data_IF_465370262624
#
_entry.id   IF_465370262624
#
_cell.length_a   1.000
_cell.length_b   1.000
_cell.length_c   1.000
_cell.angle_alpha   90.00
_cell.angle_beta   90.00
_cell.angle_gamma   90.00
#
_symmetry.space_group_name_H-M   'P 1'
#
loop_
_entity.id
_entity.type
_entity.pdbx_description
1 polymer ?
#
# COMPACT_ATOMS: atom_id res chain seq x y z
N UNK A 1 52.94 -18.55 -8.04
CA UNK A 1 52.00 -18.56 -8.80
C UNK A 1 50.52 -18.59 -7.42
N UNK A 2 50.78 -19.40 -6.93
CA UNK A 2 49.10 -19.98 -6.16
C UNK A 2 49.00 -18.59 -5.16
N UNK A 3 49.59 -17.96 -4.46
CA UNK A 3 49.59 -16.79 -3.20
C UNK A 3 49.02 -15.78 -3.54
N UNK A 4 48.99 -15.14 -5.37
CA UNK A 4 48.66 -13.98 -5.62
C UNK A 4 47.26 -14.68 -6.23
N UNK A 5 46.66 -15.39 -6.72
CA UNK A 5 45.22 -16.38 -7.05
C UNK A 5 44.84 -16.18 -5.97
N UNK A 6 45.28 -16.91 -4.59
CA UNK A 6 44.79 -16.90 -3.39
C UNK A 6 44.13 -15.39 -2.77
N UNK A 7 44.92 -14.78 -2.74
CA UNK A 7 45.28 -13.38 -2.53
C UNK A 7 43.64 -12.36 -3.34
N UNK A 8 44.09 -12.79 -4.08
CA UNK A 8 42.77 -12.01 -5.48
C UNK A 8 41.88 -12.74 -5.20
N UNK A 9 41.70 -13.98 -4.87
CA UNK A 9 40.40 -14.47 -4.55
C UNK A 9 39.62 -13.88 -3.15
N UNK A 10 40.53 -13.80 -2.19
CA UNK A 10 40.24 -13.13 -0.72
C UNK A 10 39.59 -11.48 -0.98
N UNK A 11 40.12 -11.07 -2.01
CA UNK A 11 40.04 -9.73 -1.70
C UNK A 11 38.69 -9.35 -2.39
N UNK A 12 38.60 -10.40 -3.44
CA UNK A 12 37.59 -10.04 -4.21
C UNK A 12 36.44 -10.43 -3.88
N UNK A 13 36.51 -11.69 -2.73
CA UNK A 13 35.12 -12.26 -1.85
C UNK A 13 34.98 -11.23 -0.92
N UNK A 14 35.79 -10.42 0.10
CA UNK A 14 35.76 -9.54 1.24
C UNK A 14 35.12 -8.08 0.32
N UNK A 15 35.47 -7.64 -0.74
CA UNK A 15 35.17 -6.75 -0.89
C UNK A 15 33.59 -6.95 -1.94
N UNK A 16 33.52 -7.74 -2.51
CA UNK A 16 32.53 -8.19 -3.06
C UNK A 16 30.97 -8.08 -2.14
N UNK A 17 31.12 -9.27 -0.87
CA UNK A 17 30.46 -9.57 0.30
C UNK A 17 30.03 -8.25 1.43
N UNK A 18 31.16 -7.08 1.35
CA UNK A 18 30.95 -5.66 1.73
C UNK A 18 30.23 -4.34 0.53
N UNK A 19 30.57 -5.12 -0.86
CA UNK A 19 29.55 -4.20 -1.14
C UNK A 19 27.81 -4.77 -1.69
N UNK A 20 27.69 -6.21 -1.68
CA UNK A 20 26.55 -6.96 -1.21
C UNK A 20 26.13 -6.37 0.14
N UNK A 21 26.09 -6.23 0.78
CA UNK A 21 25.97 -5.38 2.13
C UNK A 21 26.20 -4.26 2.73
N UNK A 22 26.33 -3.70 1.69
CA UNK A 22 26.46 -2.19 1.60
C UNK A 22 25.00 -1.79 0.73
N UNK A 23 24.84 -2.71 -0.31
CA UNK A 23 23.56 -2.97 -1.32
C UNK A 23 22.29 -3.69 -0.74
N UNK A 24 22.44 -4.21 0.11
CA UNK A 24 21.45 -4.89 1.00
C UNK A 24 20.53 -4.00 1.78
N UNK A 25 21.77 -3.46 2.93
CA UNK A 25 21.09 -2.48 3.86
C UNK A 25 20.64 -1.25 3.18
N UNK A 26 20.49 -1.26 1.67
CA UNK A 26 20.38 0.11 1.19
C UNK A 26 18.72 -0.37 0.34
N UNK A 27 18.45 -1.71 0.16
CA UNK A 27 17.44 -2.49 -0.21
C UNK A 27 16.92 -3.50 0.67
N UNK A 28 16.02 -2.82 1.54
CA UNK A 28 15.01 -3.43 2.22
C UNK A 28 13.76 -4.10 1.57
N UNK A 29 13.50 -5.39 1.59
CA UNK A 29 12.83 -6.14 0.52
C UNK A 29 11.97 -6.79 1.31
N UNK A 30 10.84 -7.20 1.19
CA UNK A 30 10.00 -8.21 1.98
C UNK A 30 8.68 -8.65 1.03
N UNK A 31 8.59 -9.68 1.64
CA UNK A 31 7.12 -10.76 1.01
C UNK A 31 6.38 -10.64 1.82
N UNK A 32 5.00 -11.01 1.84
CA UNK A 32 4.30 -10.91 2.79
C UNK A 32 2.65 -11.85 2.15
N UNK A 33 2.32 -12.27 3.15
CA UNK A 33 0.74 -12.71 2.73
C UNK A 33 -0.27 -12.02 3.82
N UNK A 34 -1.22 -11.82 3.54
CA UNK A 34 -2.59 -11.75 4.02
C UNK A 34 -3.84 -12.54 3.48
N UNK A 35 -4.50 -13.19 4.86
CA UNK A 35 -5.50 -13.77 4.13
C UNK A 35 -6.75 -13.57 5.13
N UNK A 36 -7.87 -13.39 4.67
CA UNK A 36 -9.02 -13.06 4.91
C UNK A 36 -10.00 -14.68 5.15
N UNK A 37 -9.99 -15.23 6.21
CA UNK A 37 -11.07 -15.74 6.50
C UNK A 37 -12.01 -15.56 7.46
N UNK A 38 -13.16 -15.64 6.60
CA UNK A 38 -14.54 -15.25 7.44
C UNK A 38 -15.76 -15.98 6.64
N UNK A 39 -16.84 -15.69 7.42
CA UNK A 39 -18.26 -16.31 7.44
C UNK A 39 -19.17 -16.21 8.74
N UNK A 40 -20.49 -16.49 7.76
CA UNK A 40 -21.55 -16.66 9.22
C UNK A 40 -20.80 -18.09 9.60
N UNK A 41 -21.31 -18.00 11.06
CA UNK A 41 -20.76 -19.78 11.49
C UNK A 41 -19.24 -20.06 11.41
N UNK A 42 -18.15 -19.50 11.09
CA UNK A 42 -17.02 -19.69 10.38
C UNK A 42 -16.30 -20.15 11.89
N UNK A 43 -16.26 -21.06 11.88
CA UNK A 43 -14.77 -21.69 13.19
C UNK A 43 -13.73 -21.38 13.24
N UNK A 44 -12.66 -20.15 13.79
CA UNK A 44 -11.55 -20.39 14.62
C UNK A 44 -10.70 -21.45 13.57
N UNK A 45 -9.54 -20.71 12.30
CA UNK A 45 -8.85 -22.06 11.79
C UNK A 45 -7.85 -21.91 12.13
N UNK A 46 -7.11 -22.71 13.24
CA UNK A 46 -5.98 -22.87 13.86
C UNK A 46 -4.56 -22.89 13.02
N UNK A 47 -5.26 -23.84 11.47
CA UNK A 47 -3.89 -22.95 10.65
C UNK A 47 -2.96 -22.66 10.48
N UNK A 48 -4.26 -20.89 10.45
CA UNK A 48 -4.12 -19.90 9.76
C UNK A 48 -3.11 -19.49 10.50
N UNK A 49 -3.03 -19.61 11.88
CA UNK A 49 -1.87 -19.33 12.79
C UNK A 49 -0.47 -19.73 13.03
N UNK A 50 -0.21 -20.77 11.88
CA UNK A 50 0.73 -21.31 11.44
C UNK A 50 1.54 -19.82 10.70
N UNK A 51 2.53 -19.15 10.77
CA UNK A 51 3.47 -17.96 10.30
C UNK A 51 3.96 -18.52 8.76
N UNK A 52 4.55 -19.56 8.79
CA UNK A 52 4.84 -20.17 7.71
C UNK A 52 3.93 -20.81 6.19
N UNK A 53 2.73 -21.33 6.54
CA UNK A 53 1.97 -22.09 6.29
C UNK A 53 1.10 -20.57 5.25
N UNK A 54 1.06 -20.82 3.71
CA UNK A 54 0.21 -19.58 3.01
C UNK A 54 -1.02 -20.35 3.06
N UNK A 55 -1.93 -19.84 2.46
CA UNK A 55 -3.78 -19.99 2.18
C UNK A 55 -3.25 -21.18 1.33
N UNK A 56 -2.78 -20.84 -0.04
CA UNK A 56 -2.92 -22.31 -0.77
C UNK A 56 -2.39 -23.56 -0.09
N UNK A 57 -1.24 -23.39 1.09
CA UNK A 57 -0.88 -24.35 1.67
C UNK A 57 -2.11 -25.13 2.63
N UNK A 58 -3.18 -24.12 3.29
CA UNK A 58 -3.79 -24.55 4.14
C UNK A 58 -5.00 -25.51 3.42
N UNK A 59 -5.37 -24.59 2.06
CA UNK A 59 -6.34 -25.17 1.63
C UNK A 59 -6.18 -26.23 0.61
N UNK A 60 -5.13 -26.40 -0.11
CA UNK A 60 -4.57 -27.91 -0.88
C UNK A 60 -4.48 -28.60 -0.32
N UNK A 61 -4.14 -28.68 0.95
CA UNK A 61 -4.18 -29.70 1.85
C UNK A 61 -5.26 -29.56 2.55
N UNK A 62 -6.38 -29.66 2.15
CA UNK A 62 -7.36 -29.79 3.86
C UNK A 62 -7.38 -29.94 5.08
N UNK A 63 -6.47 -28.49 5.38
CA UNK A 63 -5.84 -28.15 7.03
C UNK A 63 -7.03 -27.30 7.60
N UNK A 64 -7.97 -26.93 7.18
CA UNK A 64 -8.87 -25.94 7.65
C UNK A 64 -9.85 -27.27 8.29
N UNK A 65 -10.81 -26.67 9.35
CA UNK A 65 -11.55 -26.94 10.23
C UNK A 65 -13.17 -27.10 9.41
N UNK A 66 -13.04 -26.07 7.98
CA UNK A 66 -14.44 -26.68 7.43
C UNK A 66 -14.07 -27.28 6.19
N UNK A 67 -14.38 -28.50 5.77
CA UNK A 67 -13.67 -29.34 4.18
C UNK A 67 -14.10 -28.43 2.89
N UNK A 68 -13.29 -28.68 2.36
CA UNK A 68 -13.06 -27.72 0.72
C UNK A 68 -11.97 -26.62 0.61
N UNK A 69 -12.06 -26.67 -0.76
CA UNK A 69 -11.21 -25.19 -1.40
C UNK A 69 -12.11 -24.28 -1.91
N UNK A 70 -10.77 -23.00 -1.59
CA UNK A 70 -11.62 -21.74 -1.65
C UNK A 70 -12.55 -21.41 -0.89
N UNK A 71 -12.46 -21.22 0.55
CA UNK A 71 -13.01 -21.19 1.77
C UNK A 71 -12.13 -20.00 2.58
N UNK A 72 -10.79 -19.15 2.45
CA UNK A 72 -10.39 -18.06 2.32
C UNK A 72 -9.57 -17.26 1.10
N UNK A 73 -9.36 -16.02 1.70
CA UNK A 73 -9.00 -14.97 0.07
C UNK A 73 -7.48 -14.38 0.59
N UNK A 74 -6.98 -14.82 0.22
CA UNK A 74 -5.26 -14.84 0.35
C UNK A 74 -4.44 -13.74 -0.96
N UNK A 75 -4.37 -12.62 -0.34
CA UNK A 75 -3.81 -11.74 -1.22
C UNK A 75 -1.66 -11.93 -0.85
N UNK A 76 -1.24 -11.99 -1.46
CA UNK A 76 0.42 -11.74 -1.38
C UNK A 76 0.93 -10.37 -1.61
N UNK A 77 1.80 -10.02 -1.22
CA UNK A 77 2.83 -8.79 -1.19
C UNK A 77 4.24 -8.62 -1.46
N UNK A 78 4.63 -7.89 -2.46
CA UNK A 78 6.10 -7.60 -2.62
C UNK A 78 6.34 -6.31 -2.64
N UNK A 79 7.09 -5.90 -1.55
CA UNK A 79 7.55 -4.63 -1.26
C UNK A 79 9.07 -4.19 -1.56
N UNK A 80 9.39 -3.34 -2.01
CA UNK A 80 10.90 -2.91 -2.27
C UNK A 80 11.34 -1.51 -1.60
N UNK A 81 12.36 -0.88 -1.19
CA UNK A 81 12.44 0.46 -0.96
C UNK A 81 14.34 0.39 -1.61
N UNK A 82 14.19 1.63 -1.83
CA UNK A 82 16.03 1.64 -2.23
C UNK A 82 16.21 3.41 -1.79
N UNK A 83 17.40 3.44 -1.40
CA UNK A 83 17.60 4.60 -0.73
C UNK A 83 18.68 4.91 -1.42
N UNK A 84 18.98 6.01 -2.34
CA UNK A 84 19.83 6.28 -3.68
C UNK A 84 20.12 7.65 -3.21
N UNK A 85 21.82 7.28 -2.83
CA UNK A 85 22.05 8.47 -1.83
C UNK A 85 21.67 8.70 -0.57
N UNK A 86 21.78 10.04 0.03
CA UNK A 86 21.39 10.36 1.58
C UNK A 86 19.92 11.23 1.42
N UNK A 87 19.32 11.24 0.24
CA UNK A 87 18.58 11.99 -0.24
C UNK A 87 17.24 11.59 -0.83
N UNK A 88 17.58 10.84 -2.20
CA UNK A 88 16.53 10.19 -2.78
C UNK A 88 15.66 8.58 -2.58
N UNK A 89 14.64 8.67 -1.69
CA UNK A 89 14.39 7.06 -1.73
C UNK A 89 13.09 6.72 -3.22
N UNK A 90 13.13 5.75 -3.34
CA UNK A 90 12.47 4.56 -3.84
C UNK A 90 11.40 3.79 -3.06
N UNK A 91 10.27 3.86 -3.27
CA UNK A 91 9.30 2.47 -3.19
C UNK A 91 8.41 1.82 -3.91
N UNK A 92 8.63 0.59 -3.63
CA UNK A 92 7.93 0.13 -5.15
C UNK A 92 6.90 -1.36 -3.96
N UNK A 93 5.31 -1.56 -4.31
CA UNK A 93 4.87 -2.30 -4.02
C UNK A 93 4.38 -3.27 -4.74
N UNK A 94 4.28 -4.33 -5.00
CA UNK A 94 3.27 -4.91 -6.16
C UNK A 94 2.28 -6.02 -5.66
N UNK A 95 1.26 -6.44 -5.33
CA UNK A 95 -0.25 -6.86 -4.88
C UNK A 95 -0.29 -7.88 -6.12
N UNK A 96 -0.69 -9.35 -5.57
CA UNK A 96 -0.82 -10.45 -6.48
C UNK A 96 -2.14 -11.01 -5.40
N UNK A 97 -3.18 -10.73 -6.13
CA UNK A 97 -4.67 -11.20 -5.67
C UNK A 97 -5.03 -12.86 -6.56
N UNK A 98 -5.39 -12.43 -7.94
CA UNK A 98 -5.10 -13.89 -8.53
C UNK A 98 -4.23 -14.91 -9.06
N UNK A 99 -3.57 -15.99 -8.70
CA UNK A 99 -2.52 -16.54 -9.55
C UNK A 99 -3.10 -17.06 -10.29
N UNK A 100 -3.01 -17.28 -11.80
CA UNK A 100 -3.61 -18.00 -12.87
C UNK A 100 -2.39 -18.71 -13.28
N UNK A 101 -2.11 -19.67 -12.99
CA UNK A 101 -1.20 -20.65 -13.31
C UNK A 101 -1.75 -21.85 -14.17
N UNK A 102 -2.32 -22.25 -13.91
CA UNK A 102 -3.00 -23.38 -14.86
C UNK A 102 -3.81 -22.92 -16.21
N UNK A 103 -3.39 -24.11 -17.31
CA UNK A 103 -4.14 -23.76 -18.85
C UNK A 103 -5.34 -24.00 -18.87
N UNK A 104 -6.05 -24.24 -18.49
CA UNK A 104 -7.80 -24.26 -18.32
C UNK A 104 -8.26 -22.66 -18.06
N UNK A 105 -7.83 -22.19 -17.09
CA UNK A 105 -8.06 -20.70 -16.74
C UNK A 105 -7.41 -19.04 -17.57
N UNK A 106 -6.52 -19.97 -18.10
CA UNK A 106 -5.90 -19.54 -19.22
C UNK A 106 -6.73 -19.21 -20.51
N UNK A 107 -7.09 -20.52 -21.00
CA UNK A 107 -7.92 -20.16 -22.45
C UNK A 107 -9.08 -19.94 -22.09
N UNK A 108 -9.39 -19.83 -20.44
CA UNK A 108 -10.52 -19.24 -20.27
C UNK A 108 -10.63 -17.87 -20.26
N UNK A 109 -9.75 -17.27 -20.35
CA UNK A 109 -9.34 -15.87 -20.51
C UNK A 109 -9.59 -15.17 -19.10
N UNK A 110 -8.94 -15.28 -18.06
CA UNK A 110 -8.56 -15.28 -16.69
C UNK A 110 -7.40 -14.43 -16.69
N UNK A 111 -7.50 -13.31 -16.12
CA UNK A 111 -5.95 -12.91 -16.30
C UNK A 111 -5.55 -12.60 -14.61
N UNK A 112 -4.48 -12.86 -14.37
CA UNK A 112 -4.02 -11.99 -12.97
C UNK A 112 -4.33 -10.73 -12.75
N UNK A 113 -5.39 -11.12 -11.80
CA UNK A 113 -5.32 -9.54 -10.82
C UNK A 113 -4.24 -8.93 -9.56
N UNK A 114 -4.52 -7.69 -9.64
CA UNK A 114 -3.38 -7.54 -8.31
C UNK A 114 -3.53 -5.54 -8.63
N UNK A 115 -2.22 -5.16 -8.14
CA UNK A 115 -2.26 -4.12 -8.05
C UNK A 115 -0.46 -3.72 -7.59
N UNK A 116 -0.33 -2.47 -7.85
CA UNK A 116 0.99 -1.81 -7.93
C UNK A 116 0.85 -0.70 -6.98
N UNK A 117 1.87 0.08 -6.23
CA UNK A 117 2.41 1.08 -6.37
C UNK A 117 3.99 1.65 -6.62
N UNK A 118 4.20 2.78 -6.80
CA UNK A 118 5.17 3.25 -6.88
C UNK A 118 5.38 4.73 -6.29
N UNK A 119 6.71 4.91 -5.20
CA UNK A 119 6.76 6.13 -5.06
C UNK A 119 8.64 6.65 -5.15
N UNK A 120 8.36 8.22 -5.73
CA UNK A 120 9.72 8.87 -5.09
C UNK A 120 9.76 9.76 -4.26
N UNK A 121 10.32 9.76 -3.49
CA UNK A 121 10.87 10.94 -2.17
C UNK A 121 11.97 11.55 -2.32
N UNK A 122 12.10 12.47 -2.57
CA UNK A 122 13.39 13.36 -2.17
C UNK A 122 13.59 14.21 -0.80
N UNK A 123 14.23 13.98 -0.12
CA UNK A 123 14.43 14.84 1.42
C UNK A 123 14.99 15.70 1.38
N UNK A 124 15.20 16.94 1.66
CA UNK A 124 16.05 17.74 1.78
C UNK A 124 16.13 18.93 2.78
N UNK A 125 17.54 19.15 3.10
CA UNK A 125 17.75 20.09 4.47
C UNK A 125 18.00 21.10 3.74
N UNK A 126 18.14 21.65 3.06
CA UNK A 126 18.53 22.75 2.48
C UNK A 126 17.98 24.41 2.54
N UNK A 127 16.47 23.96 2.35
CA UNK A 127 15.96 25.11 2.76
C UNK A 127 16.21 26.43 4.11
N UNK A 128 16.78 25.45 5.12
CA UNK A 128 17.35 26.22 6.18
C UNK A 128 17.87 25.10 7.47
N UNK A 129 18.80 25.26 8.05
CA UNK A 129 19.22 24.39 9.43
C UNK A 129 18.33 24.11 10.19
N UNK A 130 17.01 24.43 10.09
CA UNK A 130 15.85 23.91 11.25
C UNK A 130 14.26 23.73 10.24
N UNK A 131 15.04 23.58 9.40
CA UNK A 131 14.20 23.06 8.26
C UNK A 131 13.99 21.89 7.51
N UNK A 132 13.18 20.56 7.94
CA UNK A 132 13.03 19.48 6.89
C UNK A 132 12.39 19.42 5.85
N UNK A 133 12.54 19.29 5.02
CA UNK A 133 11.47 19.26 3.49
C UNK A 133 11.60 18.04 2.94
N UNK A 134 10.92 17.70 2.33
CA UNK A 134 10.40 16.77 1.00
C UNK A 134 9.38 16.87 0.21
N UNK A 135 9.95 16.46 -1.11
CA UNK A 135 9.14 16.04 -1.96
C UNK A 135 9.05 15.10 -2.58
N UNK A 136 7.87 14.51 -3.32
CA UNK A 136 7.51 12.82 -3.77
C UNK A 136 6.62 12.86 -4.56
N UNK A 137 6.81 12.09 -5.34
CA UNK A 137 5.38 11.39 -6.90
C UNK A 137 5.31 10.15 -6.18
N UNK A 138 4.16 10.11 -6.29
CA UNK A 138 3.55 8.82 -6.23
C UNK A 138 2.11 8.08 -6.82
N UNK A 139 2.69 7.04 -7.34
CA UNK A 139 1.42 6.76 -7.74
C UNK A 139 1.05 5.53 -7.51
N UNK A 140 -0.32 5.02 -7.72
CA UNK A 140 -1.28 3.48 -7.19
C UNK A 140 -1.73 2.85 -8.43
N UNK A 141 -1.93 1.71 -8.78
CA UNK A 141 -2.92 1.40 -9.43
C UNK A 141 -3.88 -0.32 -8.92
N UNK A 142 -4.56 -0.48 -8.31
CA UNK A 142 -5.18 -1.36 -8.13
C UNK A 142 -6.33 -1.93 -9.29
N UNK A 143 -6.47 -3.53 -9.62
CA UNK A 143 -7.05 -3.98 -10.47
C UNK A 143 -8.87 -3.57 -9.83
N UNK A 144 -9.54 -3.96 -11.05
CA UNK A 144 -11.16 -4.01 -10.83
C UNK A 144 -11.39 -5.01 -9.76
N UNK A 145 -11.02 -6.53 -9.60
CA UNK A 145 -11.48 -7.32 -8.47
C UNK A 145 -10.50 -7.54 -7.87
N UNK A 146 -9.44 -6.79 -7.74
CA UNK A 146 -8.43 -6.80 -6.94
C UNK A 146 -9.55 -6.50 -5.32
N UNK A 147 -8.97 -7.35 -4.03
CA UNK A 147 -9.59 -7.26 -2.84
C UNK A 147 -10.81 -7.99 -3.14
N UNK A 148 -11.30 -8.54 -3.90
CA UNK A 148 -12.91 -9.26 -4.08
C UNK A 148 -12.75 -10.99 -4.09
N UNK A 149 -13.47 -11.33 -2.98
CA UNK A 149 -13.56 -13.33 -3.28
C UNK A 149 -14.53 -13.62 -4.07
N UNK A 150 -15.01 -14.64 -4.24
CA UNK A 150 -16.76 -15.32 -4.69
C UNK A 150 -17.29 -15.50 -3.39
N UNK A 151 -17.06 -15.47 -2.49
CA UNK A 151 -18.02 -15.20 -0.83
C UNK A 151 -17.53 -13.49 -1.09
N UNK A 152 -18.55 -13.19 -0.94
CA UNK A 152 -18.50 -11.64 -0.50
C UNK A 152 -17.76 -11.30 0.77
N UNK A 153 -17.85 -11.77 1.78
CA UNK A 153 -17.73 -11.80 3.35
C UNK A 153 -16.42 -11.74 3.51
N UNK A 154 -15.77 -12.75 2.45
CA UNK A 154 -14.16 -13.07 2.80
C UNK A 154 -13.30 -11.99 2.05
N UNK A 155 -14.12 -10.37 1.32
CA UNK A 155 -13.68 -9.33 1.10
C UNK A 155 -13.11 -8.57 1.68
N UNK A 156 -11.63 -7.64 1.03
CA UNK A 156 -10.80 -7.17 2.38
C UNK A 156 -11.68 -6.12 2.70
N UNK A 157 -12.42 -6.10 3.43
CA UNK A 157 -13.35 -4.94 4.10
C UNK A 157 -13.46 -5.37 5.49
N UNK A 158 -13.44 -4.17 6.51
CA UNK A 158 -13.92 -4.43 7.77
C UNK A 158 -14.55 -3.04 7.60
N UNK A 159 -15.50 -2.87 8.47
CA UNK A 159 -17.05 -2.36 8.37
C UNK A 159 -16.93 -1.29 7.54
N UNK A 160 -16.98 -1.99 6.20
CA UNK A 160 -17.35 -0.80 4.76
C UNK A 160 -16.58 -0.27 4.63
N UNK A 161 -15.07 -0.35 5.26
CA UNK A 161 -13.98 0.26 4.82
C UNK A 161 -12.63 -0.76 4.38
N UNK A 162 -12.11 -0.88 2.94
CA UNK A 162 -11.07 -1.46 2.45
C UNK A 162 -9.80 -1.50 3.30
N UNK A 163 -9.48 -2.59 3.68
CA UNK A 163 -8.41 -2.89 3.97
C UNK A 163 -6.86 -3.35 3.42
N UNK A 164 -6.74 -1.86 2.68
CA UNK A 164 -5.85 -1.97 1.54
C UNK A 164 -6.00 -0.50 0.95
N UNK A 165 -6.13 0.11 -0.08
CA UNK A 165 -5.91 1.48 -0.57
C UNK A 165 -7.46 2.24 -0.10
N UNK A 166 -7.28 3.18 0.61
CA UNK A 166 -8.30 3.90 0.52
C UNK A 166 -9.75 3.95 -0.16
N UNK A 167 -9.59 4.14 -1.35
CA UNK A 167 -10.29 3.62 -1.95
C UNK A 167 -11.00 2.88 -3.59
N UNK A 168 -10.45 1.57 -2.47
CA UNK A 168 -10.96 0.47 -2.57
C UNK A 168 -9.98 0.18 -3.78
N UNK A 169 -10.45 -0.75 -4.44
CA UNK A 169 -10.67 -1.30 -6.13
C UNK A 169 -10.54 -0.61 -7.33
N UNK A 170 -10.49 -1.25 -8.23
CA UNK A 170 -10.93 -0.55 -9.53
C UNK A 170 -10.67 1.12 -9.88
N UNK A 171 -9.47 1.05 -9.44
CA UNK A 171 -8.86 2.60 -9.68
C UNK A 171 -7.15 2.46 -9.71
N UNK A 172 -7.20 4.11 -10.05
CA UNK A 172 -5.61 4.67 -9.88
C UNK A 172 -5.56 6.11 -9.32
N UNK A 173 -4.49 6.14 -8.79
CA UNK A 173 -4.03 7.63 -8.14
C UNK A 173 -2.89 8.25 -8.66
N UNK A 174 -2.27 9.20 -9.30
CA UNK A 174 -0.87 10.04 -8.98
C UNK A 174 -1.37 11.00 -8.99
N UNK A 175 0.05 11.71 -8.14
CA UNK A 175 0.19 12.84 -6.87
C UNK A 175 1.82 13.13 -6.93
N UNK A 176 2.40 14.23 -6.89
CA UNK A 176 2.69 14.96 -6.44
C UNK A 176 2.44 15.26 -4.94
N UNK A 177 3.24 15.75 -4.20
CA UNK A 177 3.46 16.55 -2.70
C UNK A 177 4.44 16.85 -1.82
N UNK A 178 4.57 17.74 -0.97
CA UNK A 178 5.23 18.02 -0.45
C UNK A 178 5.25 17.89 1.00
N UNK A 179 6.01 17.80 2.20
CA UNK A 179 6.13 17.87 3.54
C UNK A 179 7.21 18.99 3.89
N UNK A 180 6.55 19.97 4.50
CA UNK A 180 7.91 20.80 5.34
C UNK A 180 7.51 20.89 6.92
N UNK A 181 8.67 20.42 7.63
CA UNK A 181 8.85 20.50 8.96
C UNK A 181 9.51 21.98 9.07
N UNK A 182 9.23 22.85 9.85
CA UNK A 182 9.71 24.34 10.57
C UNK A 182 9.98 23.69 12.12
N UNK A 183 11.14 23.45 12.67
CA UNK A 183 11.21 23.12 14.07
C UNK A 183 11.31 24.18 15.04
N UNK A 184 11.37 25.85 14.34
CA UNK A 184 11.77 27.11 15.21
C UNK A 184 10.15 27.32 15.31
N UNK A 185 9.12 27.15 14.81
CA UNK A 185 7.82 27.35 14.97
C UNK A 185 6.99 26.22 15.16
N UNK A 186 7.72 25.15 15.45
CA UNK A 186 6.49 23.71 15.33
C UNK A 186 6.16 23.67 14.93
N UNK A 187 6.04 23.39 13.42
CA UNK A 187 5.17 23.67 12.51
C UNK A 187 4.80 22.39 11.17
N UNK A 188 3.87 21.43 11.20
CA UNK A 188 4.58 20.87 10.04
C UNK A 188 3.34 21.23 9.06
N UNK A 189 3.76 21.47 7.54
CA UNK A 189 2.66 21.57 6.50
C UNK A 189 2.72 20.69 5.42
N UNK A 190 1.73 19.71 5.15
CA UNK A 190 1.66 19.15 4.11
C UNK A 190 0.75 19.51 2.95
N UNK A 191 1.35 19.08 1.67
CA UNK A 191 0.40 19.52 0.37
C UNK A 191 0.23 18.54 -0.44
N UNK A 192 -0.61 18.45 -1.42
CA UNK A 192 -0.62 17.23 -2.52
C UNK A 192 -1.67 17.62 -3.29
N UNK A 193 -1.17 17.60 -4.79
CA UNK A 193 -2.09 17.78 -5.84
C UNK A 193 -1.81 16.44 -6.97
N UNK A 194 -2.73 16.10 -7.26
CA UNK A 194 -2.98 14.90 -8.34
C UNK A 194 -4.42 14.47 -8.97
N UNK A 195 -3.99 13.21 -9.65
CA UNK A 195 -5.34 12.96 -10.45
C UNK A 195 -5.83 11.46 -9.84
N UNK A 196 -6.95 11.21 -9.59
CA UNK A 196 -7.41 9.81 -9.28
C UNK A 196 -8.52 9.89 -10.22
N UNK A 197 -8.31 8.43 -10.97
CA UNK A 197 -9.21 7.50 -11.90
C UNK A 197 -10.18 6.77 -10.82
N UNK A 198 -11.23 6.94 -10.60
CA UNK A 198 -12.33 5.68 -10.16
C UNK A 198 -13.75 4.56 -11.06
N UNK A 199 -12.98 3.54 -11.20
CA UNK A 199 -14.02 2.52 -11.79
C UNK A 199 -14.77 2.66 -10.75
N UNK A 200 -16.28 2.11 -11.41
CA UNK A 200 -17.63 1.51 -10.69
C UNK A 200 -18.06 0.63 -10.35
N UNK A 201 -17.04 -0.22 -10.34
CA UNK A 201 -17.32 -1.95 -10.13
C UNK A 201 -16.31 -2.02 -8.62
N UNK A 202 -15.72 -1.01 -8.20
CA UNK A 202 -14.57 -0.66 -7.09
C UNK A 202 -15.51 -1.49 -5.43
N UNK A 203 -14.84 -1.66 -4.78
CA UNK A 203 -15.02 -2.11 -3.86
C UNK A 203 -15.68 -1.93 -2.54
N UNK A 204 -15.32 -0.47 -2.63
CA UNK A 204 -15.67 0.58 -2.14
C UNK A 204 -17.65 1.18 -2.65
N UNK A 205 -17.93 0.72 -3.51
CA UNK A 205 -19.47 0.97 -3.93
C UNK A 205 -20.20 -0.26 -3.72
N UNK A 206 -19.87 -1.29 -3.47
CA UNK A 206 -20.47 -3.14 -3.14
C UNK A 206 -19.80 -3.89 -1.84
N UNK A 207 -19.35 -3.50 -1.00
CA UNK A 207 -18.12 -3.51 -0.08
C UNK A 207 -18.06 -5.32 0.33
N UNK A 208 -19.51 -6.08 0.63
CA UNK A 208 -19.57 -7.50 0.55
C UNK A 208 -20.02 -8.22 -0.35
N UNK A 209 -19.79 -7.51 -1.72
CA UNK A 209 -20.84 -8.10 -2.91
C UNK A 209 -19.72 -9.25 -3.09
N UNK A 210 -19.70 -10.34 -4.23
CA UNK A 210 -18.63 -11.11 -4.48
C UNK A 210 -18.57 -10.21 -5.60
N UNK A 211 -17.29 -11.23 -6.57
CA UNK A 211 -17.07 -10.38 -8.01
C UNK A 211 -18.13 -11.75 -8.59
N UNK A 212 -18.41 -11.66 -9.40
CA UNK A 212 -19.21 -12.85 -10.32
C UNK A 212 -18.45 -13.23 -11.73
N UNK A 213 -17.43 -12.42 -12.33
CA UNK A 213 -16.66 -12.93 -13.82
C UNK A 213 -14.83 -12.19 -13.63
N UNK A 214 -14.38 -12.83 -13.63
CA UNK A 214 -12.99 -12.40 -13.84
C UNK A 214 -12.26 -11.60 -15.01
N UNK A 215 -13.46 -11.56 -15.99
CA UNK A 215 -12.98 -11.36 -17.67
C UNK A 215 -12.45 -9.70 -17.27
N UNK A 216 -11.66 -9.62 -18.41
CA UNK A 216 -10.75 -8.59 -18.87
C UNK A 216 -11.66 -7.28 -19.41
N UNK A 217 -11.97 -6.46 -18.38
CA UNK A 217 -12.68 -5.38 -18.72
C UNK A 217 -11.92 -4.01 -18.87
N UNK A 218 -12.18 -2.62 -19.51
CA UNK A 218 -11.67 -1.66 -20.03
C UNK A 218 -11.49 -1.20 -18.79
N UNK A 219 -9.96 -0.86 -18.27
CA UNK A 219 -9.67 -0.26 -16.56
C UNK A 219 -9.47 1.72 -16.54
N UNK A 220 -9.67 2.08 -15.40
CA UNK A 220 -10.95 1.33 -15.06
C UNK A 220 -12.44 1.38 -15.86
N UNK A 221 -13.31 0.17 -14.80
CA UNK A 221 -14.11 -0.21 -15.31
C UNK A 221 -15.79 0.82 -15.20
N UNK A 222 -16.12 0.66 -16.17
CA UNK A 222 -17.37 1.41 -16.45
C UNK A 222 -17.24 2.66 -16.65
N UNK A 223 -18.73 3.39 -16.48
CA UNK A 223 -18.45 5.07 -16.29
C UNK A 223 -17.67 5.78 -15.51
N UNK A 224 -15.75 5.72 -15.31
CA UNK A 224 -15.34 6.03 -14.17
C UNK A 224 -15.21 7.47 -13.94
N UNK A 225 -15.11 7.54 -12.75
CA UNK A 225 -14.99 8.99 -12.09
C UNK A 225 -13.83 9.28 -12.05
N UNK A 226 -13.13 10.62 -12.87
CA UNK A 226 -12.19 11.45 -13.37
C UNK A 226 -11.84 12.68 -12.27
N UNK A 227 -10.84 12.22 -11.19
CA UNK A 227 -11.04 13.37 -10.14
C UNK A 227 -9.43 14.21 -10.02
N UNK A 228 -9.47 15.24 -10.11
CA UNK A 228 -8.25 16.39 -9.77
C UNK A 228 -8.60 16.90 -8.30
N UNK A 229 -7.51 16.94 -7.50
CA UNK A 229 -7.53 17.02 -6.35
C UNK A 229 -6.45 18.10 -5.63
N UNK A 230 -6.61 19.16 -4.53
CA UNK A 230 -5.55 19.41 -4.36
C UNK A 230 -6.38 19.40 -2.55
N UNK A 231 -5.13 18.94 -1.80
CA UNK A 231 -5.24 18.42 -0.27
C UNK A 231 -3.87 19.61 0.13
N UNK A 232 -4.61 19.94 1.66
CA UNK A 232 -3.46 20.86 2.46
C UNK A 232 -3.81 20.47 3.59
N UNK A 233 -2.49 20.52 4.74
CA UNK A 233 -2.86 20.39 5.38
C UNK A 233 -1.29 21.35 6.57
N UNK A 234 -1.98 22.14 7.39
CA UNK A 234 -0.85 22.67 8.39
C UNK A 234 -1.66 21.75 10.23
N UNK A 235 -0.52 21.65 10.51
CA UNK A 235 -0.40 21.15 12.30
C UNK A 235 0.79 22.12 12.63
N UNK A 236 0.40 22.90 13.88
CA UNK A 236 1.11 23.63 14.85
C UNK A 236 1.01 23.45 16.32
N UNK A 237 2.04 23.04 16.91
CA UNK A 237 2.32 22.67 18.14
C UNK A 237 2.64 24.28 19.11
N UNK A 238 1.76 24.74 19.44
CA UNK A 238 1.87 25.67 20.79
C UNK A 238 2.42 24.91 22.09
N UNK A 239 2.20 24.17 22.13
CA UNK A 239 2.81 23.43 23.18
C UNK A 239 3.21 21.77 22.99
N UNK A 240 4.31 21.06 23.45
CA UNK A 240 4.38 19.31 23.37
C UNK A 240 3.19 18.77 23.66
N UNK A 241 1.92 19.15 24.46
CA UNK A 241 0.84 18.76 24.30
C UNK A 241 -0.80 18.99 23.49
N UNK A 242 -0.22 20.04 22.97
CA UNK A 242 -1.33 20.92 21.95
C UNK A 242 -1.11 21.11 20.90
N UNK A 243 -1.58 20.63 19.83
CA UNK A 243 -1.15 20.97 18.77
C UNK A 243 -2.92 21.62 18.30
N UNK A 244 -2.30 22.31 17.32
CA UNK A 244 -3.76 23.00 16.22
C UNK A 244 -3.68 22.70 14.86
N UNK A 245 -4.58 21.91 14.18
CA UNK A 245 -4.62 20.90 12.80
C UNK A 245 -5.65 21.96 12.21
N UNK A 246 -4.94 22.38 10.56
CA UNK A 246 -6.07 22.57 9.87
C UNK A 246 -5.76 21.45 8.44
N UNK A 247 -7.08 21.27 8.04
CA UNK A 247 -6.88 20.90 6.41
C UNK A 247 -8.13 21.14 5.62
N UNK A 248 -7.27 21.01 4.20
CA UNK A 248 -8.65 21.34 3.42
C UNK A 248 -8.28 20.39 1.94
N UNK A 249 -9.48 19.50 1.69
CA UNK A 249 -9.09 19.11 0.26
C UNK A 249 -10.06 19.86 -0.60
N UNK A 250 -9.99 19.70 -1.68
CA UNK A 250 -10.54 20.53 -2.97
C UNK A 250 -10.60 19.36 -3.84
N UNK A 251 -11.76 18.53 -4.33
CA UNK A 251 -11.54 17.73 -5.35
C UNK A 251 -12.81 18.38 -6.46
N UNK A 252 -12.28 18.59 -8.03
CA UNK A 252 -12.74 18.30 -9.68
C UNK A 252 -13.15 17.27 -9.89
N UNK A 253 -14.69 17.07 -10.02
CA UNK A 253 -15.00 15.91 -10.69
C UNK A 253 -15.42 16.45 -11.98
N UNK A 254 -14.78 14.96 -12.84
CA UNK A 254 -15.33 15.49 -14.20
C UNK A 254 -16.89 14.90 -14.18
N UNK A 255 -17.70 16.41 -15.01
CA UNK A 255 -19.28 16.16 -15.15
C UNK A 255 -19.82 16.44 -13.96
N UNK A 256 -19.37 16.36 -12.55
CA UNK A 256 -20.26 17.01 -11.18
C UNK A 256 -19.72 18.71 -10.99
N UNK A 257 -20.38 18.74 -9.88
CA UNK A 257 -19.64 20.45 -8.96
C UNK A 257 -18.44 19.65 -8.04
N UNK A 258 -17.91 20.52 -8.13
CA UNK A 258 -16.73 20.72 -7.30
C UNK A 258 -17.18 20.06 -5.33
N UNK A 259 -16.26 19.57 -5.06
CA UNK A 259 -16.20 19.30 -3.33
C UNK A 259 -15.24 19.96 -3.00
N UNK A 260 -15.58 20.71 -1.75
CA UNK A 260 -14.36 21.08 -0.90
C UNK A 260 -15.10 20.81 0.64
N UNK A 261 -13.82 20.36 1.27
CA UNK A 261 -14.23 20.13 2.50
C UNK A 261 -12.88 20.57 3.43
N UNK A 262 -13.32 21.78 4.50
CA UNK A 262 -12.21 22.34 5.63
C UNK A 262 -12.65 21.11 6.83
N UNK A 263 -11.26 21.03 7.46
CA UNK A 263 -11.88 20.55 8.63
C UNK A 263 -10.38 21.48 9.40
N UNK A 264 -10.77 21.94 11.04
CA UNK A 264 -9.95 22.31 11.37
C UNK A 264 -10.38 22.03 13.34
N UNK A 265 -9.46 21.95 13.72
CA UNK A 265 -9.66 21.20 14.91
C UNK A 265 -8.14 21.30 16.10
N UNK A 266 -8.48 20.99 17.13
CA UNK A 266 -7.11 20.67 18.27
C UNK A 266 -6.41 19.29 18.40
N UNK A 267 -5.31 18.69 19.12
CA UNK A 267 -5.69 17.50 19.75
C UNK A 267 -4.46 17.90 21.02
N UNK A 268 -5.04 17.05 21.76
CA UNK A 268 -4.36 17.15 23.34
C UNK A 268 -3.90 15.78 23.56
N UNK A 269 -2.42 15.81 24.29
CA UNK A 269 -1.54 14.39 24.13
C UNK A 269 -1.57 14.54 25.56
N UNK A 270 -2.23 13.44 25.92
CA UNK A 270 -1.80 13.42 27.31
C UNK A 270 -0.29 12.01 27.65
N UNK A 271 0.81 12.08 28.13
CA UNK A 271 1.54 12.02 28.83
C UNK A 271 1.34 10.99 29.66
N UNK A 272 0.86 9.61 29.17
CA UNK A 272 0.84 8.53 30.27
C UNK A 272 2.20 8.38 30.61
N UNK A 273 2.73 8.61 32.13
CA UNK A 273 3.78 8.14 32.45
C UNK A 273 3.65 6.56 33.16
N UNK A 274 3.52 6.02 32.29
CA UNK A 274 3.03 4.20 32.76
C UNK A 274 4.48 3.73 33.16
N UNK A 275 5.02 3.15 34.18
CA UNK A 275 6.26 2.76 34.45
C UNK A 275 6.25 1.07 33.54
N UNK A 276 6.70 1.40 32.62
CA UNK A 276 7.09 -0.36 32.12
C UNK A 276 7.99 -0.68 32.32
#
# INVERSE_FOLDING_TARGET
MDILKRILYLLIDTSLEEVLNGIIKKLPFALSEVVIYSGKNRVLDFSYLNPISTHLEIELNDKQNDLGTDSGNGIWQLSMDYLFRKSLKFSFNYLIDELVLDKVQRDANKNNEGGYSFKILYSSNNLSKHNLSSFYFSTIKIGTNTFRHEDGNNNFVARGKPLGWNHGSDGRESKFGLNLYNDSINMLINGSLGKRDLGTNSLTENSYSPYVNYFSNPFPSGDFRRIFFLQLGVQWWYKPYLSFVIKFDHEKVEKHDNQNKFEAGFDIYFPLKTKI
#
